data_IF_766203372946
#
_entry.id   IF_766203372946
#
_cell.length_a   1.000
_cell.length_b   1.000
_cell.length_c   1.000
_cell.angle_alpha   90.00
_cell.angle_beta   90.00
_cell.angle_gamma   90.00
#
_symmetry.space_group_name_H-M   'P 1'
#
loop_
_entity.id
_entity.type
_entity.pdbx_description
1 polymer ?
#
# COMPACT_ATOMS: atom_id res chain seq x y z
N UNK A 1 14.93 -1.87 -1.15
CA UNK A 1 13.60 -2.37 -1.14
C UNK A 1 12.74 -1.42 -1.79
N UNK A 2 11.84 -1.63 -2.64
CA UNK A 2 10.95 -0.41 -3.58
C UNK A 2 9.53 -0.91 -3.07
N UNK A 3 8.67 0.27 -1.88
CA UNK A 3 7.54 -0.34 -1.57
C UNK A 3 6.45 1.09 -2.34
N UNK A 4 5.52 0.71 -2.62
CA UNK A 4 4.32 1.35 -3.22
C UNK A 4 3.67 1.02 -2.49
N UNK A 5 2.35 2.63 -2.27
CA UNK A 5 0.98 2.46 -1.50
C UNK A 5 0.17 3.13 -2.19
N UNK A 6 -1.21 2.71 -2.35
CA UNK A 6 -2.43 3.49 -3.33
C UNK A 6 -3.11 3.60 -2.15
N UNK A 7 -3.82 4.76 -1.97
CA UNK A 7 -4.38 4.91 -0.71
C UNK A 7 -5.60 5.90 -0.97
N UNK A 8 -6.66 6.25 -0.21
CA UNK A 8 -7.80 6.74 -0.65
C UNK A 8 -7.69 8.28 0.80
N UNK A 9 -7.81 9.24 0.63
CA UNK A 9 -7.78 10.31 1.55
C UNK A 9 -9.10 9.97 2.83
N UNK A 10 -10.06 9.34 2.66
CA UNK A 10 -10.85 9.12 3.46
C UNK A 10 -11.03 7.74 3.98
N UNK A 11 -9.82 7.11 3.51
CA UNK A 11 -9.15 5.70 4.14
C UNK A 11 -8.60 5.02 4.98
N UNK A 12 -9.53 5.03 6.53
CA UNK A 12 -9.00 5.05 7.81
C UNK A 12 -7.80 3.72 7.92
N UNK A 13 -7.87 2.02 6.88
CA UNK A 13 -6.55 1.33 6.54
C UNK A 13 -5.46 1.94 6.12
N UNK A 14 -5.56 2.89 5.44
CA UNK A 14 -5.04 3.68 4.72
C UNK A 14 -3.62 3.80 5.65
N UNK A 15 -4.55 4.90 6.39
CA UNK A 15 -3.75 5.51 7.35
C UNK A 15 -2.58 4.49 8.34
N UNK A 16 -3.83 3.57 8.96
CA UNK A 16 -3.26 2.38 9.49
C UNK A 16 -1.58 2.41 8.95
N UNK A 17 -1.89 1.95 7.65
CA UNK A 17 -0.46 1.14 7.18
C UNK A 17 0.64 1.98 7.07
N UNK A 18 0.23 3.37 6.66
CA UNK A 18 1.35 4.24 6.51
C UNK A 18 1.62 4.35 8.17
N UNK A 19 1.00 4.50 8.81
CA UNK A 19 1.64 4.56 10.08
C UNK A 19 2.10 3.32 10.41
N UNK A 20 2.06 2.05 10.34
CA UNK A 20 2.99 1.03 9.91
C UNK A 20 4.24 0.89 9.72
N UNK A 21 4.40 1.22 8.25
CA UNK A 21 5.37 1.05 7.40
C UNK A 21 6.38 2.78 7.63
N UNK A 22 6.03 3.91 8.60
CA UNK A 22 6.61 4.85 9.27
C UNK A 22 7.31 4.34 10.63
N UNK A 23 6.19 3.62 11.57
CA UNK A 23 7.30 3.23 12.50
C UNK A 23 8.20 2.08 12.59
N UNK A 24 8.28 1.50 11.57
CA UNK A 24 8.94 0.44 11.20
C UNK A 24 10.12 1.15 10.37
N UNK A 25 10.26 2.68 9.96
CA UNK A 25 11.44 3.11 9.01
C UNK A 25 11.23 2.65 8.12
N UNK A 26 10.67 2.23 7.53
CA UNK A 26 10.19 1.85 6.12
C UNK A 26 9.75 3.18 5.26
N UNK A 27 10.76 2.86 4.15
CA UNK A 27 10.16 4.36 3.28
C UNK A 27 9.75 3.80 2.25
N UNK A 28 8.75 4.53 1.48
CA UNK A 28 7.56 4.29 0.87
C UNK A 28 6.93 5.60 -0.17
N UNK A 29 6.77 5.14 -1.26
CA UNK A 29 5.99 5.76 -2.53
C UNK A 29 4.63 6.21 -2.19
N UNK A 30 3.69 7.01 -1.87
CA UNK A 30 2.11 6.86 -1.89
C UNK A 30 1.44 7.58 -3.24
N UNK A 31 0.55 6.94 -3.40
CA UNK A 31 0.32 7.22 -4.32
C UNK A 31 -1.88 7.54 -4.39
N UNK A 32 -2.33 9.15 -3.97
CA UNK A 32 -3.70 9.06 -3.70
C UNK A 32 -4.46 8.85 -4.99
N UNK A 33 -5.41 7.89 -5.24
CA UNK A 33 -5.86 7.38 -6.53
C UNK A 33 -6.66 8.16 -6.21
N UNK A 34 -7.23 9.16 -5.75
CA UNK A 34 -8.35 10.32 -6.17
C UNK A 34 -7.85 11.18 -7.10
N UNK A 35 -6.60 12.04 -6.63
CA UNK A 35 -6.21 12.80 -7.63
C UNK A 35 -5.11 12.04 -8.60
N UNK A 36 -4.96 11.08 -8.76
CA UNK A 36 -3.91 10.31 -9.79
C UNK A 36 -4.69 9.21 -10.54
N UNK A 37 -5.75 9.97 -11.71
CA UNK A 37 -6.10 8.58 -12.73
C UNK A 37 -5.30 7.38 -13.21
N UNK A 38 -4.29 8.00 -12.99
CA UNK A 38 -2.93 6.80 -13.92
C UNK A 38 -2.64 5.92 -12.74
N UNK A 39 -2.40 6.45 -11.55
CA UNK A 39 -2.36 5.73 -10.26
C UNK A 39 -3.22 4.68 -9.92
N UNK A 40 -4.61 5.09 -10.07
CA UNK A 40 -5.87 4.60 -9.97
C UNK A 40 -5.94 3.20 -10.85
N UNK A 41 -5.70 3.50 -12.48
CA UNK A 41 -5.55 2.27 -13.04
C UNK A 41 -4.48 1.64 -13.04
N UNK A 42 -3.38 2.21 -12.54
CA UNK A 42 -2.33 1.17 -12.54
C UNK A 42 -2.53 0.01 -10.90
N UNK A 43 -3.42 0.52 -9.98
CA UNK A 43 -3.81 -0.33 -9.05
C UNK A 43 -4.88 -1.04 -9.21
N UNK A 44 -5.66 -0.93 -10.01
CA UNK A 44 -6.25 -1.77 -10.79
C UNK A 44 -6.03 -3.11 -11.57
N UNK A 45 -5.01 -2.71 -12.38
CA UNK A 45 -4.56 -3.53 -13.27
C UNK A 45 -3.57 -4.81 -12.35
N UNK A 46 -2.69 -4.18 -11.38
CA UNK A 46 -2.08 -4.99 -10.25
C UNK A 46 -2.46 -5.80 -9.13
N UNK A 47 -3.70 -5.67 -8.95
CA UNK A 47 -4.51 -5.70 -7.95
C UNK A 47 -5.74 -6.98 -8.18
N UNK A 48 -6.26 -6.59 -9.45
CA UNK A 48 -7.72 -6.56 -9.93
C UNK A 48 -8.94 -6.69 -9.27
N UNK A 49 -8.57 -5.67 -8.26
CA UNK A 49 -9.55 -4.79 -7.89
C UNK A 49 -9.57 -3.36 -7.24
N UNK A 50 -10.68 -2.36 -6.62
CA UNK A 50 -10.36 -1.05 -6.79
C UNK A 50 -10.40 -0.25 -5.31
N UNK A 51 -10.78 -1.66 -4.22
CA UNK A 51 -10.20 -1.63 -2.95
C UNK A 51 -9.30 -0.27 -2.22
N UNK A 52 -8.64 0.01 -1.18
CA UNK A 52 -7.66 0.30 -0.89
C UNK A 52 -7.28 -0.01 0.31
N UNK A 53 -6.21 0.11 1.27
CA UNK A 53 -4.54 0.49 0.52
C UNK A 53 -4.17 -0.49 -0.52
N UNK A 54 -4.19 -0.88 -1.25
CA UNK A 54 -2.75 -1.68 -1.97
C UNK A 54 -1.33 -1.57 -1.85
N UNK A 55 -0.65 -2.19 -1.49
CA UNK A 55 0.04 -2.06 -1.39
C UNK A 55 1.15 -3.15 -2.23
N UNK A 56 2.62 -2.02 -2.77
CA UNK A 56 3.45 -3.13 -3.29
C UNK A 56 4.87 -3.13 -2.86
N UNK A 57 4.89 -4.75 -2.40
CA UNK A 57 6.22 -4.63 -1.69
C UNK A 57 6.95 -5.06 -2.71
N UNK A 58 7.84 -4.37 -3.41
CA UNK A 58 9.04 -4.78 -4.04
C UNK A 58 8.64 -5.54 -5.05
N UNK A 59 7.29 -5.78 -5.65
CA UNK A 59 6.15 -6.64 -6.68
C UNK A 59 5.21 -7.74 -6.14
N UNK A 60 5.54 -7.82 -5.14
CA UNK A 60 4.46 -8.84 -3.77
C UNK A 60 3.08 -7.87 -3.66
N UNK A 61 2.07 -7.99 -4.13
CA UNK A 61 0.66 -7.47 -4.18
C UNK A 61 0.38 -7.69 -2.81
N UNK A 62 0.01 -6.64 -1.74
CA UNK A 62 -1.00 -7.29 -0.36
C UNK A 62 -2.22 -5.96 -0.59
N UNK A 63 -3.28 -6.50 -0.72
CA UNK A 63 -4.44 -5.90 -0.45
C UNK A 63 -5.04 -5.57 0.77
N UNK A 64 -5.27 -4.39 1.38
CA UNK A 64 -5.76 -4.24 2.34
C UNK A 64 -4.79 -4.45 3.73
N UNK A 65 -5.23 -3.62 5.03
CA UNK A 65 -4.28 -3.66 5.99
C UNK A 65 -3.87 -4.94 6.68
N UNK A 66 -3.15 -5.81 6.04
CA UNK A 66 -2.78 -6.72 6.27
C UNK A 66 -1.39 -7.31 7.29
N UNK A 67 -1.02 -6.65 8.31
CA UNK A 67 -0.19 -6.97 9.12
C UNK A 67 0.75 -7.44 9.09
N UNK A 68 0.09 -8.85 8.86
CA UNK A 68 0.96 -10.04 8.97
C UNK A 68 1.95 -10.41 8.08
N UNK A 69 1.17 -9.82 6.29
CA UNK A 69 1.82 -10.38 5.67
C UNK A 69 2.72 -9.23 4.94
N UNK A 70 2.26 -8.23 5.46
CA UNK A 70 3.34 -6.72 5.58
C UNK A 70 4.84 -7.00 6.93
N UNK A 71 4.89 -7.88 7.68
CA UNK A 71 5.20 -8.42 8.30
C UNK A 71 6.56 -9.33 7.41
N UNK A 72 5.53 -10.29 7.17
CA UNK A 72 6.54 -11.50 6.15
C UNK A 72 7.25 -11.09 5.04
N UNK A 73 6.73 -9.85 3.98
CA UNK A 73 6.83 -9.28 2.92
C UNK A 73 8.21 -8.44 3.36
N UNK A 74 8.30 -7.59 3.96
CA UNK A 74 9.13 -6.59 4.66
C UNK A 74 10.47 -7.20 5.60
N UNK A 75 10.38 -8.27 6.13
CA UNK A 75 11.14 -9.70 6.67
C UNK A 75 11.39 -8.40 7.97
N UNK A 76 10.16 -8.05 8.44
CA UNK A 76 9.99 -7.82 10.07
C UNK A 76 9.73 -8.86 11.33
N UNK A 77 10.16 -8.28 11.95
CA UNK A 77 10.05 -9.67 13.09
C UNK A 77 9.00 -8.94 14.49
#
# INVERSE_FOLDING_TARGET
MKIKIYTLPTCGYCKMTKEFLMNNNINFEEFNIDEDESAANEMIRISGQNGTPVIDVNGKIIIGFNEGELKKELNIK
#
